data_IF_335595439016
#
_entry.id   IF_335595439016
#
_cell.length_a   1.000
_cell.length_b   1.000
_cell.length_c   1.000
_cell.angle_alpha   90.00
_cell.angle_beta   90.00
_cell.angle_gamma   90.00
#
_symmetry.space_group_name_H-M   'P 1'
#
loop_
_entity.id
_entity.type
_entity.pdbx_description
1 polymer ?
#
# COMPACT_ATOMS: atom_id res chain seq x y z
N UNK A 1 48.49 -28.04 -29.02
CA UNK A 1 48.74 -26.58 -28.34
C UNK A 1 47.20 -26.58 -27.70
N UNK A 2 46.80 -26.68 -26.21
CA UNK A 2 46.46 -26.65 -25.61
C UNK A 2 44.95 -25.48 -25.75
N UNK A 3 44.06 -25.61 -25.95
CA UNK A 3 43.38 -24.28 -25.52
C UNK A 3 42.07 -24.26 -24.62
N UNK A 4 43.19 -23.83 -23.55
CA UNK A 4 42.39 -23.49 -22.41
C UNK A 4 40.97 -23.25 -21.90
N UNK A 5 39.88 -23.33 -21.64
CA UNK A 5 38.80 -23.46 -20.99
C UNK A 5 38.40 -22.00 -20.57
N UNK A 6 37.91 -20.79 -20.98
CA UNK A 6 37.70 -20.00 -20.06
C UNK A 6 36.06 -19.78 -19.74
N UNK A 7 36.09 -20.31 -18.52
CA UNK A 7 34.53 -20.24 -17.92
C UNK A 7 34.54 -18.75 -17.43
N UNK A 8 33.23 -18.38 -18.33
CA UNK A 8 32.62 -17.28 -18.00
C UNK A 8 31.72 -17.30 -17.23
N UNK A 9 32.29 -16.81 -15.69
CA UNK A 9 31.07 -16.95 -14.56
C UNK A 9 30.08 -15.39 -14.98
N UNK A 10 28.99 -15.23 -15.57
CA UNK A 10 27.77 -14.17 -15.84
C UNK A 10 27.82 -13.96 -14.30
N UNK A 11 27.72 -12.47 -13.47
CA UNK A 11 26.51 -12.98 -12.10
C UNK A 11 25.39 -12.67 -12.98
N UNK A 12 24.73 -13.48 -12.88
CA UNK A 12 22.99 -13.03 -12.74
C UNK A 12 23.03 -11.99 -11.84
N UNK A 13 22.37 -10.79 -12.75
CA UNK A 13 21.71 -10.07 -12.13
C UNK A 13 20.42 -10.41 -11.62
N UNK A 14 19.68 -10.36 -10.56
CA UNK A 14 19.27 -10.50 -10.01
C UNK A 14 18.59 -8.80 -10.06
N UNK A 15 17.50 -8.54 -10.95
CA UNK A 15 16.76 -7.33 -11.03
C UNK A 15 15.51 -8.12 -9.75
N UNK A 16 15.95 -7.75 -8.84
CA UNK A 16 15.42 -7.49 -7.34
C UNK A 16 13.84 -6.17 -8.11
N UNK A 17 12.96 -7.28 -8.34
CA UNK A 17 11.55 -6.44 -8.63
C UNK A 17 11.14 -5.82 -7.08
N UNK A 18 11.49 -4.76 -6.93
CA UNK A 18 11.36 -3.27 -6.21
C UNK A 18 9.72 -3.55 -5.77
N UNK A 19 9.54 -4.52 -4.89
CA UNK A 19 8.42 -4.30 -4.24
C UNK A 19 7.99 -3.11 -4.04
N UNK A 20 7.23 -2.41 -4.65
CA UNK A 20 6.38 -1.25 -4.61
C UNK A 20 6.47 -0.52 -3.04
N UNK A 21 7.21 0.40 -2.74
CA UNK A 21 7.55 0.53 -1.32
C UNK A 21 6.22 0.91 -1.11
N UNK A 22 5.60 0.18 -0.27
CA UNK A 22 4.28 -0.04 0.79
C UNK A 22 4.77 1.07 1.82
N UNK A 23 4.17 3.11 1.20
CA UNK A 23 4.55 3.66 1.91
C UNK A 23 3.99 3.50 3.16
N UNK A 24 5.28 2.81 3.76
CA UNK A 24 4.19 2.52 5.69
C UNK A 24 3.96 3.55 5.98
N UNK A 25 2.73 3.99 6.31
CA UNK A 25 2.76 4.95 6.86
C UNK A 25 2.56 4.78 8.43
N UNK A 26 4.00 5.16 8.81
CA UNK A 26 4.39 4.74 10.47
C UNK A 26 3.25 4.43 11.69
N UNK A 27 2.26 4.66 10.72
CA UNK A 27 1.36 4.31 12.00
C UNK A 27 0.39 2.78 11.85
N UNK A 28 0.96 2.01 10.77
CA UNK A 28 -0.25 0.91 10.42
C UNK A 28 -1.49 1.31 9.61
N UNK A 29 -1.22 2.10 8.95
CA UNK A 29 -2.85 2.15 8.32
C UNK A 29 -2.73 2.67 6.14
N UNK A 30 -3.14 2.38 5.80
CA UNK A 30 -3.31 2.26 4.07
C UNK A 30 -4.28 2.54 3.69
N UNK A 31 -3.79 3.00 2.80
CA UNK A 31 -5.20 3.60 1.70
C UNK A 31 -6.09 2.33 1.66
N UNK A 32 -7.16 1.93 1.61
CA UNK A 32 -8.08 0.84 1.09
C UNK A 32 -9.26 1.45 0.32
N UNK A 33 -9.08 0.81 -0.70
CA UNK A 33 -10.44 1.24 -1.82
C UNK A 33 -10.61 -0.27 -2.09
N UNK A 34 -12.45 -0.16 -2.13
CA UNK A 34 -12.66 -1.40 -2.34
C UNK A 34 -14.11 -1.41 -4.03
N UNK A 35 -13.66 -1.04 -5.30
CA UNK A 35 -14.91 -1.12 -5.90
C UNK A 35 -15.81 -1.97 -6.09
N UNK A 36 -15.60 -3.35 -5.61
CA UNK A 36 -16.68 -3.92 -5.52
C UNK A 36 -17.56 -4.02 -4.77
N UNK A 37 -17.18 -2.97 -3.79
CA UNK A 37 -17.78 -3.07 -2.76
C UNK A 37 -18.75 -1.89 -2.11
N UNK A 38 -18.24 -0.76 -3.75
CA UNK A 38 -19.13 0.01 -3.28
C UNK A 38 -18.37 1.53 -2.93
N UNK A 39 -17.44 1.06 -2.98
CA UNK A 39 -15.84 1.90 -2.22
C UNK A 39 -15.14 2.14 -2.98
N UNK A 40 -15.87 3.10 -4.30
CA UNK A 40 -14.83 3.69 -5.28
C UNK A 40 -13.99 5.32 -4.81
N UNK A 41 -13.58 5.57 -3.39
CA UNK A 41 -13.23 6.35 -2.93
C UNK A 41 -11.89 6.25 -1.84
N UNK A 42 -10.94 6.67 -1.82
CA UNK A 42 -10.04 6.04 -0.83
C UNK A 42 -10.55 6.97 0.72
N UNK A 43 -9.98 5.24 1.14
CA UNK A 43 -10.22 5.24 2.33
C UNK A 43 -9.06 5.11 3.34
N UNK A 44 -8.13 5.18 4.56
CA UNK A 44 -7.57 4.68 5.14
C UNK A 44 -7.78 3.29 6.30
N UNK A 45 -7.52 2.16 6.03
CA UNK A 45 -7.80 1.01 6.58
C UNK A 45 -6.46 0.91 8.20
N UNK A 46 -6.55 1.09 9.10
CA UNK A 46 -5.59 0.79 10.01
C UNK A 46 -5.69 -0.76 10.30
N UNK A 47 -4.50 -1.27 11.08
CA UNK A 47 -4.19 -2.30 11.47
C UNK A 47 -5.80 -2.77 12.93
N UNK A 48 -6.27 -2.08 13.20
CA UNK A 48 -7.65 -2.50 14.54
C UNK A 48 -8.63 -2.79 13.46
N UNK A 49 -8.99 -2.58 12.22
CA UNK A 49 -9.88 -2.62 10.93
C UNK A 49 -10.83 -1.41 10.95
N UNK A 50 -10.11 -0.61 11.38
CA UNK A 50 -11.19 1.23 11.46
C UNK A 50 -10.45 1.96 10.19
N UNK A 51 -11.83 2.27 9.82
CA UNK A 51 -11.60 3.19 8.47
C UNK A 51 -11.45 4.65 9.46
N UNK A 52 -10.50 5.09 8.63
CA UNK A 52 -10.67 6.75 8.71
C UNK A 52 -11.01 7.44 7.11
N UNK A 53 -10.76 9.03 7.58
CA UNK A 53 -10.40 9.85 6.54
C UNK A 53 -9.68 9.56 5.69
N UNK A 54 -8.95 10.15 4.62
CA UNK A 54 -8.10 10.44 3.20
C UNK A 54 -7.41 11.59 3.88
N UNK A 55 -6.80 11.66 4.44
CA UNK A 55 -6.40 13.25 4.20
C UNK A 55 -5.36 13.56 3.02
N UNK A 56 -6.02 14.04 2.09
CA UNK A 56 -5.73 14.80 1.08
C UNK A 56 -4.70 15.45 1.03
N UNK A 57 -5.03 16.67 1.43
CA UNK A 57 -3.96 17.44 2.19
C UNK A 57 -2.77 17.15 2.57
N UNK A 58 -2.51 15.78 2.98
CA UNK A 58 -1.16 15.48 3.20
C UNK A 58 -0.78 14.06 2.55
N UNK A 59 -1.15 13.93 1.07
CA UNK A 59 -0.76 13.13 0.23
C UNK A 59 0.15 13.14 -0.22
N UNK A 60 0.65 14.25 -0.34
CA UNK A 60 1.87 14.57 -0.96
C UNK A 60 2.86 14.17 0.11
N UNK A 61 2.70 14.39 1.19
CA UNK A 61 3.72 14.32 2.23
C UNK A 61 3.84 12.57 2.71
N UNK A 62 2.81 12.39 2.16
CA UNK A 62 3.18 10.27 3.14
C UNK A 62 2.03 10.17 4.18
N UNK A 63 1.47 10.92 4.84
CA UNK A 63 1.07 10.98 5.99
C UNK A 63 -0.45 10.91 5.67
N UNK A 64 -1.21 10.90 4.23
CA UNK A 64 -2.61 10.54 3.97
C UNK A 64 -3.71 9.91 4.87
N UNK A 65 -2.57 8.78 5.78
CA UNK A 65 -3.43 7.90 6.16
C UNK A 65 -2.78 7.35 7.64
N UNK A 66 -1.89 8.84 8.20
CA UNK A 66 -1.67 8.67 9.58
C UNK A 66 -2.31 9.28 10.30
N UNK A 67 -3.14 8.58 11.60
CA UNK A 67 -4.05 9.21 12.69
C UNK A 67 -3.65 10.21 13.49
N UNK A 68 -4.24 11.47 13.91
CA UNK A 68 -5.85 11.08 14.23
C UNK A 68 -6.60 11.98 13.40
N UNK A 69 -6.83 11.13 12.25
CA UNK A 69 -8.01 11.79 11.16
C UNK A 69 -9.32 11.17 11.75
N UNK A 70 -10.29 11.76 11.13
CA UNK A 70 -12.17 11.55 11.70
C UNK A 70 -12.10 9.78 11.28
N UNK A 71 -12.41 9.62 12.40
CA UNK A 71 -12.83 8.04 12.07
C UNK A 71 -14.24 8.14 10.94
N UNK A 72 -14.32 6.99 10.11
CA UNK A 72 -14.98 6.83 9.00
C UNK A 72 -16.54 5.94 9.35
N UNK A 73 -15.27 4.58 10.00
CA UNK A 73 -16.62 3.58 10.34
C UNK A 73 -15.40 2.54 11.28
N UNK A 74 -15.39 1.89 11.71
CA UNK A 74 -15.18 0.52 12.35
C UNK A 74 -15.38 -0.95 11.57
N UNK A 75 -15.54 -0.73 10.15
CA UNK A 75 -15.47 -1.64 9.20
C UNK A 75 -16.13 -1.46 8.32
N UNK A 76 -15.90 -2.20 7.40
CA UNK A 76 -16.04 -2.05 5.61
C UNK A 76 -17.62 -1.77 5.36
N UNK A 77 -18.79 -2.78 6.05
CA UNK A 77 -20.01 -2.37 5.97
C UNK A 77 -20.50 -0.75 6.81
N UNK A 78 -19.52 0.05 7.92
CA UNK A 78 -20.12 1.26 8.35
C UNK A 78 -19.50 2.11 7.22
N UNK A 79 -18.55 2.29 5.77
CA UNK A 79 -18.31 3.10 4.67
C UNK A 79 -19.38 3.42 4.09
N UNK A 80 -19.76 4.85 3.82
CA UNK A 80 -20.55 5.34 3.05
C UNK A 80 -20.36 4.52 1.91
N UNK A 81 -21.95 4.18 0.83
CA UNK A 81 -21.57 3.44 -0.44
C UNK A 81 -21.37 2.44 -0.32
N UNK A 82 -20.62 1.41 1.19
CA UNK A 82 -20.97 -0.01 1.17
C UNK A 82 -22.18 -0.63 0.68
N UNK A 83 -22.09 -1.34 -0.52
CA UNK A 83 -22.92 -2.35 -1.20
C UNK A 83 -22.91 -3.65 -1.36
N UNK A 84 -22.07 -4.37 -0.98
CA UNK A 84 -21.13 -5.56 -0.32
C UNK A 84 -22.36 -6.46 0.81
#
# INVERSE_FOLDING_TARGET
MQFSTLLLAIPAAFVAASPITERQVASGCYAFEDPGCGINYAVCQCANGWFYQFNQDNANNGNYCNPPWGILATSESGLPGYSC
#
